data_IF_958135397173
#
_entry.id   IF_958135397173
#
_cell.length_a   1.000
_cell.length_b   1.000
_cell.length_c   1.000
_cell.angle_alpha   90.00
_cell.angle_beta   90.00
_cell.angle_gamma   90.00
#
_symmetry.space_group_name_H-M   'P 1'
#
loop_
_entity.id
_entity.type
_entity.pdbx_description
1 polymer ?
#
# COMPACT_ATOMS: atom_id res chain seq x y z
N UNK A 1 1.12 -15.67 18.95
CA UNK A 1 0.96 -16.08 18.14
C UNK A 1 2.28 -16.32 17.00
N UNK A 2 3.21 -17.21 16.68
CA UNK A 2 3.92 -16.93 15.94
C UNK A 2 3.75 -17.53 14.39
N UNK A 3 3.57 -16.24 14.14
CA UNK A 3 3.17 -16.01 12.34
C UNK A 3 4.87 -16.26 12.04
N UNK A 4 5.25 -16.83 11.28
CA UNK A 4 6.60 -16.90 10.52
C UNK A 4 6.17 -15.46 9.48
N UNK A 5 7.00 -14.81 9.65
CA UNK A 5 6.67 -13.10 9.16
C UNK A 5 7.25 -13.13 7.91
N UNK A 6 7.64 -14.65 7.25
CA UNK A 6 8.27 -14.69 5.85
C UNK A 6 7.23 -14.11 4.74
N UNK A 7 7.56 -13.37 3.99
CA UNK A 7 6.71 -12.98 2.81
C UNK A 7 6.98 -14.37 1.32
N UNK A 8 5.69 -14.93 1.32
CA UNK A 8 5.83 -15.82 0.40
C UNK A 8 4.73 -15.80 -0.72
N UNK A 9 3.77 -15.16 -1.00
CA UNK A 9 2.18 -14.77 -1.47
C UNK A 9 2.33 -13.49 -1.43
N UNK A 10 2.35 -12.56 -1.58
CA UNK A 10 1.44 -10.84 -1.92
C UNK A 10 0.37 -10.85 -2.82
N UNK A 11 -1.00 -10.99 -2.08
CA UNK A 11 -1.88 -10.80 -3.32
C UNK A 11 -3.15 -9.33 -2.38
N UNK A 12 -3.75 -8.90 -3.07
CA UNK A 12 -4.90 -7.93 -2.53
C UNK A 12 -6.15 -8.73 -2.85
N UNK A 13 -6.90 -8.60 -1.54
CA UNK A 13 -8.34 -8.82 -1.56
C UNK A 13 -9.02 -7.54 -1.33
N UNK A 14 -9.78 -7.29 -2.91
CA UNK A 14 -10.53 -6.12 -3.14
C UNK A 14 -11.79 -5.67 -1.72
N UNK A 15 -12.16 -6.92 -1.64
CA UNK A 15 -13.91 -6.98 -1.14
C UNK A 15 -13.21 -6.90 0.78
N UNK A 16 -12.41 -7.16 0.63
CA UNK A 16 -11.86 -7.37 2.25
C UNK A 16 -10.92 -6.26 2.30
N UNK A 17 -10.36 -5.12 1.76
CA UNK A 17 -9.27 -4.38 1.56
C UNK A 17 -8.11 -4.51 2.17
N UNK A 18 -7.76 -5.85 2.10
CA UNK A 18 -6.52 -6.81 3.15
C UNK A 18 -5.54 -7.13 1.69
N UNK A 19 -3.78 -6.52 2.41
CA UNK A 19 -3.47 -6.94 1.67
C UNK A 19 -2.65 -8.17 2.13
N UNK A 20 -2.55 -9.92 1.34
CA UNK A 20 -1.69 -10.43 2.19
C UNK A 20 -0.51 -11.00 1.98
N UNK A 21 0.71 -10.77 2.73
CA UNK A 21 2.13 -11.40 2.07
C UNK A 21 2.58 -12.73 2.47
N UNK A 22 1.46 -13.47 2.98
CA UNK A 22 1.51 -15.09 2.86
C UNK A 22 0.04 -15.49 3.23
N UNK A 23 -0.14 -16.92 3.64
CA UNK A 23 -1.59 -17.76 3.22
C UNK A 23 -2.15 -17.38 4.95
N UNK A 24 -1.96 -17.04 5.72
CA UNK A 24 -2.31 -16.44 6.96
C UNK A 24 -2.32 -15.34 7.84
N UNK A 25 -1.58 -14.30 7.39
CA UNK A 25 -1.07 -12.67 7.63
C UNK A 25 -1.51 -11.67 6.77
N UNK A 26 -1.78 -10.73 6.68
CA UNK A 26 -2.61 -9.99 6.07
C UNK A 26 -2.27 -8.29 6.77
N UNK A 27 -2.41 -7.79 5.83
CA UNK A 27 -3.02 -5.94 6.27
C UNK A 27 -3.90 -5.71 6.12
N UNK A 28 -4.66 -5.29 7.37
CA UNK A 28 -6.04 -4.83 6.80
C UNK A 28 -6.60 -3.19 6.56
N UNK A 29 -7.30 -2.23 6.44
CA UNK A 29 -7.41 -1.16 6.17
C UNK A 29 -6.64 -0.78 4.99
N UNK A 30 -6.26 -1.10 3.84
CA UNK A 30 -5.66 -1.05 2.53
C UNK A 30 -6.88 -0.58 1.50
N UNK A 31 -7.11 0.30 1.19
CA UNK A 31 -8.06 0.61 0.24
C UNK A 31 -7.23 0.42 -1.21
N UNK A 32 -8.11 0.02 -2.27
CA UNK A 32 -7.80 -0.45 -3.17
C UNK A 32 -6.90 0.85 -4.02
N UNK A 33 -7.60 2.47 -4.11
CA UNK A 33 -6.19 3.42 -4.40
C UNK A 33 -4.99 3.60 -3.92
N UNK A 34 -4.98 3.07 -2.88
CA UNK A 34 -3.42 3.26 -1.88
C UNK A 34 -2.40 1.60 -2.55
N UNK A 35 -3.43 0.42 -2.75
CA UNK A 35 -2.68 -0.52 -3.32
C UNK A 35 -2.36 -0.40 -4.36
N UNK A 36 -2.89 -0.17 -5.32
CA UNK A 36 -3.02 0.47 -6.76
C UNK A 36 -1.96 1.57 -7.10
N UNK A 37 -1.87 2.54 -6.08
CA UNK A 37 -0.89 3.65 -6.02
C UNK A 37 0.23 3.48 -6.56
N UNK A 38 1.06 4.05 -7.70
CA UNK A 38 1.89 3.96 -8.55
C UNK A 38 2.63 5.40 -8.33
N UNK A 39 4.00 5.02 -8.13
CA UNK A 39 4.95 6.50 -8.73
C UNK A 39 5.99 5.54 -9.99
N UNK A 40 5.66 6.47 -10.93
CA UNK A 40 6.22 6.04 -12.56
C UNK A 40 5.53 4.29 -12.47
N UNK A 41 6.20 4.09 -13.14
CA UNK A 41 5.94 2.68 -13.26
C UNK A 41 5.75 1.74 -12.35
N UNK A 42 6.11 1.54 -11.18
CA UNK A 42 5.97 0.76 -9.79
C UNK A 42 4.99 0.95 -9.13
N UNK A 43 4.61 -0.06 -8.78
CA UNK A 43 3.21 -0.06 -7.69
C UNK A 43 3.85 -0.60 -6.31
N UNK A 44 4.28 0.92 -5.04
CA UNK A 44 4.51 0.93 -4.55
C UNK A 44 4.67 -0.41 -3.31
N UNK A 45 3.47 -0.30 -3.00
CA UNK A 45 2.56 -1.31 -2.06
C UNK A 45 3.27 -2.31 -2.17
N UNK A 46 3.23 -2.90 -3.53
CA UNK A 46 3.46 -4.51 -3.95
C UNK A 46 4.98 -4.73 -4.42
N UNK A 47 5.79 -3.22 -4.44
CA UNK A 47 7.09 -3.71 -4.64
C UNK A 47 7.66 -3.97 -3.34
N UNK A 48 7.35 -3.23 -2.23
CA UNK A 48 7.85 -3.03 -0.81
C UNK A 48 8.02 -4.76 -0.37
N UNK A 49 6.77 -5.17 -0.22
CA UNK A 49 6.63 -6.37 0.10
C UNK A 49 7.41 -7.89 -0.73
N UNK A 50 7.28 -7.76 -2.39
CA UNK A 50 7.82 -8.00 -3.09
C UNK A 50 10.21 -8.49 -3.00
N UNK A 51 10.24 -7.14 -2.21
CA UNK A 51 11.40 -6.93 -2.28
C UNK A 51 11.81 -7.60 -0.89
N UNK A 52 11.09 -8.04 0.29
CA UNK A 52 11.09 -8.38 1.30
C UNK A 52 10.98 -10.09 1.74
N UNK A 53 10.80 -10.26 0.10
CA UNK A 53 10.53 -12.07 -0.09
C UNK A 53 12.14 -12.81 0.36
N UNK A 54 12.79 -12.13 0.18
CA UNK A 54 14.43 -12.63 0.29
C UNK A 54 14.63 -12.53 2.35
N UNK A 55 14.05 -12.00 3.15
CA UNK A 55 14.10 -11.91 4.73
C UNK A 55 12.70 -12.29 5.30
N UNK A 56 12.61 -12.01 6.93
CA UNK A 56 11.92 -12.46 7.61
C UNK A 56 11.37 -10.70 7.70
N UNK A 57 10.44 -10.42 8.03
CA UNK A 57 9.67 -9.39 8.08
C UNK A 57 9.83 -8.88 9.73
N UNK A 58 10.51 -8.26 10.19
CA UNK A 58 10.43 -7.52 11.41
C UNK A 58 9.48 -6.53 11.92
N UNK A 59 9.61 -6.36 13.13
CA UNK A 59 8.14 -5.82 13.51
C UNK A 59 8.21 -4.38 13.66
N UNK A 60 9.28 -3.63 12.82
CA UNK A 60 9.65 -2.27 12.53
C UNK A 60 8.98 -2.26 11.18
N UNK A 61 9.51 -3.37 9.84
CA UNK A 61 9.23 -3.27 9.00
C UNK A 61 7.73 -3.50 8.51
N UNK A 62 6.91 -4.48 9.23
CA UNK A 62 5.71 -4.15 9.75
C UNK A 62 4.35 -2.76 9.65
N UNK A 63 5.58 -1.70 10.71
CA UNK A 63 5.26 -1.12 11.10
C UNK A 63 5.69 0.01 10.01
N UNK A 64 6.71 0.06 9.75
CA UNK A 64 6.93 0.97 8.17
C UNK A 64 5.90 0.68 7.33
N UNK A 65 5.51 -0.46 6.78
CA UNK A 65 4.60 -0.81 5.64
C UNK A 65 3.01 -0.04 6.10
N UNK A 66 2.80 0.21 7.39
CA UNK A 66 1.31 0.85 7.45
C UNK A 66 1.87 2.12 7.67
N UNK A 67 2.57 2.57 8.37
CA UNK A 67 3.10 4.38 8.29
C UNK A 67 3.17 4.38 6.41
N UNK A 68 3.74 3.50 6.06
CA UNK A 68 4.20 4.37 4.51
C UNK A 68 2.66 4.09 3.89
N UNK A 69 1.55 3.28 3.51
CA UNK A 69 -0.07 3.19 3.72
C UNK A 69 -0.72 4.43 4.24
N UNK A 70 -0.41 4.73 5.45
CA UNK A 70 -0.90 5.93 5.93
C UNK A 70 -0.91 7.16 5.23
N UNK A 71 0.58 6.92 4.51
CA UNK A 71 1.39 8.45 4.16
C UNK A 71 0.33 8.65 2.56
N UNK A 72 0.76 7.50 1.81
CA UNK A 72 -0.10 7.34 0.51
C UNK A 72 -1.55 7.44 0.33
N UNK A 73 -2.40 7.42 1.55
CA UNK A 73 -3.60 7.46 1.18
C UNK A 73 -3.84 8.97 2.00
N UNK A 74 -3.23 9.85 3.04
CA UNK A 74 -3.17 11.05 2.89
C UNK A 74 -2.48 11.67 1.39
N UNK A 75 -1.59 10.93 1.04
CA UNK A 75 -1.09 11.66 -0.43
C UNK A 75 -2.11 11.93 -1.35
N UNK A 76 -2.96 11.17 -2.07
CA UNK A 76 -4.41 10.83 -2.70
C UNK A 76 -5.26 12.14 -1.81
N UNK A 77 -5.51 11.87 -0.97
CA UNK A 77 -6.22 12.84 0.11
C UNK A 77 -6.26 14.45 -0.54
N UNK A 78 -4.77 14.50 -0.16
CA UNK A 78 -4.45 15.95 -0.68
C UNK A 78 -4.06 16.50 -2.54
N UNK A 79 -4.02 15.42 -3.17
CA UNK A 79 -4.08 15.07 -4.71
C UNK A 79 -5.47 15.28 -5.14
N UNK A 80 -6.10 14.74 -4.50
CA UNK A 80 -7.86 14.95 -4.82
C UNK A 80 -8.15 16.45 -4.42
N UNK A 81 -7.87 17.34 -3.76
CA UNK A 81 -8.31 18.48 -3.12
C UNK A 81 -7.29 19.37 -4.39
N UNK A 82 -6.15 19.36 -4.85
CA UNK A 82 -5.60 20.06 -5.78
C UNK A 82 -5.98 19.58 -7.30
N UNK A 83 -6.77 18.43 -7.80
CA UNK A 83 -6.80 18.54 -9.00
C UNK A 83 -8.20 19.08 -9.29
N UNK A 84 -9.26 19.06 -8.23
CA UNK A 84 -10.54 19.67 -8.25
C UNK A 84 -10.04 21.60 -8.23
N UNK A 85 -9.31 22.27 -8.19
CA UNK A 85 -8.56 23.41 -8.05
C UNK A 85 -8.40 23.34 -9.72
N UNK A 86 -7.58 23.10 -10.40
CA UNK A 86 -6.81 22.83 -11.60
C UNK A 86 -7.90 22.46 -12.96
N UNK A 87 -9.12 21.62 -12.65
CA UNK A 87 -10.19 21.61 -13.76
C UNK A 87 -11.05 22.97 -14.10
N UNK A 88 -10.70 23.99 -12.93
CA UNK A 88 -11.22 25.65 -12.77
C UNK A 88 -10.82 26.34 -13.31
N UNK A 89 -9.67 25.79 -14.27
CA UNK A 89 -8.67 27.52 -14.45
C UNK A 89 -7.97 26.89 -15.80
N UNK A 90 -8.88 26.00 -16.99
CA UNK A 90 -7.90 25.66 -17.99
C UNK A 90 -9.03 26.01 -19.49
N UNK A 91 -9.30 26.76 -19.32
CA UNK A 91 -10.24 28.27 -20.66
C UNK A 91 -9.71 29.20 -20.21
N UNK A 92 -8.75 29.85 -20.44
CA UNK A 92 -8.36 31.08 -20.47
C UNK A 92 -6.84 30.96 -21.64
#
# INVERSE_FOLDING_TARGET
MSGSNKVKKVGYDEENRRVYFNKEQYFEGVSKAVWEYQIGGYQVMAKYLKDMKKRELSLEEIEHYRKVAKAIARTIEVQGRWRGRWDNKLFC
#
